data_IF_277319099776
#
_entry.id   IF_277319099776
#
_cell.length_a   1.000
_cell.length_b   1.000
_cell.length_c   1.000
_cell.angle_alpha   90.00
_cell.angle_beta   90.00
_cell.angle_gamma   90.00
#
_symmetry.space_group_name_H-M   'P 1'
#
loop_
_entity.id
_entity.type
_entity.pdbx_description
1 polymer ?
#
# COMPACT_ATOMS: atom_id res chain seq x y z
N UNK A 1 3.19 10.28 0.51
CA UNK A 1 3.00 11.15 -0.36
C UNK A 1 2.97 10.26 -1.82
N UNK A 2 3.72 9.85 -2.48
CA UNK A 2 3.54 8.74 -3.67
C UNK A 2 3.14 7.90 -3.48
N UNK A 3 2.48 7.42 -2.73
CA UNK A 3 1.79 6.18 -2.60
C UNK A 3 0.31 6.33 -2.87
N UNK A 4 -0.39 7.81 -2.11
CA UNK A 4 -1.55 8.21 -2.51
C UNK A 4 -2.09 8.85 -3.96
N UNK A 5 -0.72 9.17 -4.56
CA UNK A 5 -0.97 9.34 -6.15
C UNK A 5 -0.84 8.57 -6.71
N UNK A 6 -0.67 7.16 -6.24
CA UNK A 6 0.03 5.89 -7.55
C UNK A 6 -1.13 5.45 -7.65
N UNK A 7 -1.74 5.44 -6.21
CA UNK A 7 -2.55 4.23 -5.59
C UNK A 7 -4.20 4.91 -5.20
N UNK A 8 -5.14 4.25 -5.27
CA UNK A 8 -6.26 4.66 -4.72
C UNK A 8 -6.40 4.28 -3.30
N UNK A 9 -5.27 4.33 -2.40
CA UNK A 9 -5.61 3.75 -1.16
C UNK A 9 -5.80 5.29 -0.36
N UNK A 10 -6.54 5.45 0.57
CA UNK A 10 -7.36 6.39 2.00
C UNK A 10 -6.06 6.61 2.60
N UNK A 11 -6.19 7.46 3.27
CA UNK A 11 -5.13 8.14 4.47
C UNK A 11 -5.42 7.92 5.46
N UNK A 12 -6.65 7.01 5.50
CA UNK A 12 -7.13 6.13 7.19
C UNK A 12 -6.44 5.33 7.04
N UNK A 13 -5.95 3.99 5.46
CA UNK A 13 -5.25 2.62 5.56
C UNK A 13 -4.02 2.83 5.70
N UNK A 14 -3.51 3.86 5.28
CA UNK A 14 -2.29 4.07 5.02
C UNK A 14 -1.30 3.89 6.46
N UNK A 15 -2.31 4.35 7.94
CA UNK A 15 -1.35 3.98 8.82
C UNK A 15 -1.52 3.08 9.45
N UNK A 16 -2.10 1.86 8.87
CA UNK A 16 -1.97 0.67 9.20
C UNK A 16 -1.70 -0.37 8.31
N UNK A 17 -0.61 0.22 7.77
CA UNK A 17 0.15 -0.75 6.62
C UNK A 17 1.69 -0.89 7.39
N UNK A 18 2.09 -2.00 7.27
CA UNK A 18 3.46 -2.35 7.78
C UNK A 18 3.98 -3.39 6.89
N UNK A 19 5.79 -2.95 7.00
CA UNK A 19 6.62 -3.54 5.88
C UNK A 19 5.86 -4.84 5.71
N UNK A 20 5.19 -5.52 6.54
CA UNK A 20 5.08 -7.58 6.23
C UNK A 20 3.70 -7.15 4.97
N UNK A 21 3.07 -5.91 4.86
CA UNK A 21 2.07 -5.86 3.70
C UNK A 21 2.71 -5.58 2.70
N UNK A 22 4.17 -4.98 2.27
CA UNK A 22 4.07 -4.50 1.34
C UNK A 22 4.76 -5.46 0.54
N UNK A 23 4.30 -6.31 -0.19
CA UNK A 23 5.06 -7.39 -1.43
C UNK A 23 5.48 -6.42 -2.40
N UNK A 24 5.85 -7.42 -3.17
CA UNK A 24 7.10 -7.09 -4.45
C UNK A 24 6.28 -6.50 -5.30
N UNK A 25 4.97 -6.78 -5.61
CA UNK A 25 4.38 -5.64 -6.59
C UNK A 25 2.86 -5.32 -5.97
N UNK A 26 2.72 -5.68 -5.16
CA UNK A 26 1.70 -5.57 -4.26
C UNK A 26 1.18 -4.83 -2.60
N UNK A 27 0.62 -3.97 -2.57
CA UNK A 27 0.17 -3.52 -0.92
C UNK A 27 -0.80 -4.05 -0.60
N UNK A 28 -1.16 -4.96 0.60
CA UNK A 28 -1.70 -5.69 0.92
C UNK A 28 -2.46 -4.67 2.14
N UNK A 29 -3.82 -4.24 2.07
CA UNK A 29 -4.25 -3.42 2.97
C UNK A 29 -5.35 -3.95 3.98
N UNK A 30 -4.60 -4.73 5.30
CA UNK A 30 -5.94 -5.30 6.10
C UNK A 30 -7.03 -4.77 6.81
N UNK A 31 -6.85 -3.48 7.32
CA UNK A 31 -7.70 -2.65 8.00
C UNK A 31 -8.74 -2.23 7.06
N UNK A 32 -9.89 -2.51 6.99
CA UNK A 32 -11.41 -2.24 6.58
C UNK A 32 -12.07 -2.32 8.07
N UNK A 33 -12.89 -2.01 8.26
CA UNK A 33 -14.08 -2.00 9.54
C UNK A 33 -14.50 -3.26 9.36
N UNK A 34 -14.58 -4.10 8.05
CA UNK A 34 -16.01 -4.90 8.12
C UNK A 34 -15.23 -6.18 7.25
N UNK A 35 -13.76 -6.49 7.53
CA UNK A 35 -13.48 -7.92 6.46
C UNK A 35 -13.11 -7.83 5.41
N UNK A 36 -12.60 -6.86 4.67
CA UNK A 36 -12.19 -6.71 3.59
C UNK A 36 -10.52 -6.41 3.56
N UNK A 37 -9.65 -7.49 3.84
CA UNK A 37 -8.11 -7.24 2.98
C UNK A 37 -8.17 -6.50 1.32
N UNK A 38 -7.88 -5.69 1.14
CA UNK A 38 -7.62 -5.25 -0.10
C UNK A 38 -6.44 -5.58 -0.80
N UNK A 39 -5.90 -5.62 -1.74
CA UNK A 39 -4.88 -5.68 -2.62
C UNK A 39 -4.71 -4.73 -3.62
N UNK A 40 -3.86 -3.66 -3.40
CA UNK A 40 -3.53 -2.69 -4.08
C UNK A 40 -2.14 -2.76 -5.22
N UNK A 41 -1.86 -2.78 -6.22
CA UNK A 41 -1.01 -3.09 -7.28
C UNK A 41 -0.22 -1.98 -7.22
N UNK A 42 1.15 -1.89 -6.97
CA UNK A 42 2.46 -1.08 -7.31
C UNK A 42 2.61 -1.21 -8.33
N UNK A 43 2.50 0.46 -9.32
CA UNK A 43 3.70 0.84 -9.79
C UNK A 43 5.33 0.86 -9.97
N UNK A 44 6.03 0.36 -11.00
CA UNK A 44 7.38 0.02 -10.44
C UNK A 44 8.26 1.35 -9.95
N UNK A 45 7.50 2.44 -10.14
CA UNK A 45 8.00 3.47 -9.83
C UNK A 45 7.98 3.66 -8.30
N UNK A 46 7.00 3.27 -7.87
CA UNK A 46 6.41 3.18 -6.39
C UNK A 46 7.49 2.14 -6.13
N UNK A 47 7.89 0.78 -6.63
CA UNK A 47 8.51 -0.12 -5.74
C UNK A 47 10.37 0.60 -5.63
N UNK A 48 10.49 1.05 -6.53
CA UNK A 48 11.69 1.80 -6.43
C UNK A 48 12.23 2.96 -5.76
N UNK A 49 10.91 3.38 -5.51
CA UNK A 49 11.02 4.24 -4.22
C UNK A 49 10.91 4.04 -2.95
N UNK A 50 10.07 2.67 -2.97
CA UNK A 50 9.99 2.22 -1.35
C UNK A 50 10.96 1.62 -1.06
N UNK A 51 11.71 0.88 -1.96
CA UNK A 51 13.47 0.01 -1.75
C UNK A 51 14.55 1.05 -1.08
N UNK A 52 14.24 2.43 -1.34
CA UNK A 52 15.37 3.24 -1.03
C UNK A 52 15.65 3.93 0.36
N UNK A 53 14.13 3.52 1.13
CA UNK A 53 13.74 3.59 2.62
C UNK A 53 13.40 2.69 3.05
#
# INVERSE_FOLDING_TARGET
MLVMLDTPVRINELINIELQDVKENEIVIRETKTYFERIVPMSRKLKEQLEIY
#
